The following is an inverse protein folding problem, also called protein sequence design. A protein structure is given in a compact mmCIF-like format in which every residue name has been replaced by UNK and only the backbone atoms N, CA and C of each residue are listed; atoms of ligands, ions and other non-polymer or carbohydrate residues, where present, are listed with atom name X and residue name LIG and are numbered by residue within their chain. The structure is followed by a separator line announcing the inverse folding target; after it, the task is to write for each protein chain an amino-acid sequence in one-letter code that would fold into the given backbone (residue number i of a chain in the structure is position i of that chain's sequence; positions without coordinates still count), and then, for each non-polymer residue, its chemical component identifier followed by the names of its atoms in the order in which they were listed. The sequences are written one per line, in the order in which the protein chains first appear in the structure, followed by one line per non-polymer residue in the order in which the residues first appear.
data_IF_948196828263
#
_entry.id   IF_948196828263
#
_cell.length_a   1.000
_cell.length_b   1.000
_cell.length_c   1.000
_cell.angle_alpha   90.00
_cell.angle_beta   90.00
_cell.angle_gamma   90.00
#
_symmetry.space_group_name_H-M   'P 1'
#
loop_
_entity.id
_entity.type
_entity.pdbx_description
1 polymer ?
#
# COMPACT_ATOMS: atom_id res chain seq x y z
N UNK A 1 -36.59 34.84 29.28
CA UNK A 1 -35.43 33.98 30.45
C UNK A 1 -35.03 32.99 29.96
N UNK A 2 -35.20 32.13 30.77
CA UNK A 2 -35.31 30.65 30.73
C UNK A 2 -34.91 29.96 29.49
N UNK A 3 -36.15 30.30 28.53
CA UNK A 3 -35.78 29.53 26.86
C UNK A 3 -34.58 30.31 25.71
N UNK A 4 -33.93 31.07 26.40
CA UNK A 4 -33.41 31.57 25.40
C UNK A 4 -31.79 31.53 26.16
N UNK A 5 -31.70 31.22 27.11
CA UNK A 5 -30.27 30.66 27.78
C UNK A 5 -30.40 29.07 27.99
N UNK A 6 -31.61 27.79 27.65
CA UNK A 6 -31.56 26.86 27.07
C UNK A 6 -31.05 26.48 25.91
N UNK A 7 -31.35 27.65 24.59
CA UNK A 7 -31.00 27.94 23.65
C UNK A 7 -29.49 28.02 23.35
N UNK A 8 -29.07 29.41 24.45
CA UNK A 8 -27.77 29.49 24.16
C UNK A 8 -26.79 28.07 24.60
N UNK A 9 -27.14 27.83 25.50
CA UNK A 9 -26.35 26.50 26.17
C UNK A 9 -26.37 25.24 25.31
N UNK A 10 -27.44 24.91 24.34
CA UNK A 10 -27.39 23.61 23.02
C UNK A 10 -26.48 24.52 22.17
N UNK A 11 -26.43 25.72 22.24
CA UNK A 11 -25.54 25.72 20.83
C UNK A 11 -24.27 26.06 21.25
N UNK A 12 -23.84 26.06 22.78
CA UNK A 12 -22.79 26.40 23.13
C UNK A 12 -21.60 24.60 23.16
N UNK A 13 -22.60 23.81 23.66
CA UNK A 13 -22.35 22.39 23.72
C UNK A 13 -22.31 21.81 22.15
N UNK A 14 -22.81 22.06 20.94
CA UNK A 14 -22.65 21.84 19.50
C UNK A 14 -21.68 22.20 19.35
N UNK A 15 -20.62 23.79 19.16
CA UNK A 15 -19.19 24.07 18.81
C UNK A 15 -18.06 23.01 19.11
N UNK A 16 -18.23 22.00 20.22
CA UNK A 16 -16.97 21.47 20.37
C UNK A 16 -16.76 19.89 19.84
N UNK A 17 -17.19 20.00 18.38
CA UNK A 17 -16.53 19.04 17.51
C UNK A 17 -14.50 19.31 17.68
N UNK A 18 -14.22 18.17 18.12
CA UNK A 18 -12.76 18.54 18.21
C UNK A 18 -11.90 18.82 16.16
N UNK A 19 -11.41 19.81 16.13
CA UNK A 19 -11.09 19.43 14.63
C UNK A 19 -9.79 18.72 15.17
N UNK A 20 -10.08 17.50 14.03
CA UNK A 20 -8.82 16.88 13.66
C UNK A 20 -7.85 17.90 12.63
N UNK A 21 -6.56 18.20 13.84
CA UNK A 21 -5.62 18.79 12.87
C UNK A 21 -4.36 17.62 12.28
N UNK A 22 -4.67 17.89 11.18
CA UNK A 22 -3.50 17.37 10.03
C UNK A 22 -2.44 17.54 10.65
N UNK A 23 -1.29 16.42 10.82
CA UNK A 23 -0.07 16.66 11.38
C UNK A 23 0.47 17.58 10.25
N UNK A 24 1.50 18.86 10.16
CA UNK A 24 1.53 19.72 9.63
C UNK A 24 3.03 19.00 8.62
N UNK A 25 3.94 17.59 9.62
CA UNK A 25 4.60 17.09 8.56
C UNK A 25 4.11 15.87 8.01
N UNK A 26 2.78 15.46 7.77
CA UNK A 26 2.27 14.87 6.48
C UNK A 26 1.93 15.31 5.44
N UNK A 27 3.04 15.03 4.47
CA UNK A 27 3.03 15.15 2.83
C UNK A 27 2.75 13.87 2.30
N UNK A 28 1.52 13.89 2.06
CA UNK A 28 1.13 12.95 1.16
C UNK A 28 0.08 13.11 -0.08
N UNK A 29 0.83 12.53 -0.96
CA UNK A 29 -0.09 12.40 -2.33
C UNK A 29 -0.63 11.10 -3.09
N UNK A 30 -1.52 11.34 -3.91
CA UNK A 30 -2.00 10.22 -4.28
C UNK A 30 -1.09 9.36 -5.06
N UNK A 31 -0.15 8.17 -5.45
CA UNK A 31 0.84 7.44 -6.02
C UNK A 31 0.63 7.51 -7.50
N UNK A 32 1.62 7.96 -8.18
CA UNK A 32 1.59 7.73 -9.85
C UNK A 32 2.59 6.61 -10.35
N UNK A 33 1.96 5.68 -10.71
CA UNK A 33 2.40 4.24 -10.93
C UNK A 33 3.67 4.62 -12.33
N UNK A 34 3.47 5.53 -13.28
CA UNK A 34 4.19 6.17 -14.09
C UNK A 34 5.89 6.44 -13.39
N UNK A 35 5.40 7.34 -12.38
CA UNK A 35 6.80 7.73 -12.16
C UNK A 35 7.05 7.44 -10.79
N UNK A 36 6.32 7.01 -9.86
CA UNK A 36 6.84 6.68 -8.91
C UNK A 36 7.71 5.44 -8.41
N UNK A 37 7.24 4.39 -9.51
CA UNK A 37 7.61 3.17 -9.44
C UNK A 37 8.67 3.01 -10.30
N UNK A 38 9.85 2.06 -9.11
CA UNK A 38 11.28 2.07 -9.93
C UNK A 38 10.84 0.22 -10.88
N UNK A 39 10.82 1.03 -12.19
CA UNK A 39 10.49 -0.12 -13.14
C UNK A 39 11.47 -0.79 -13.46
N UNK A 40 12.57 -0.31 -12.80
CA UNK A 40 13.89 -0.39 -13.23
C UNK A 40 14.20 -1.52 -11.68
N UNK A 41 13.39 -1.39 -11.08
CA UNK A 41 13.82 -2.12 -9.66
C UNK A 41 12.84 -3.60 -9.89
N UNK A 42 12.26 -4.10 -11.02
CA UNK A 42 11.56 -5.11 -11.23
C UNK A 42 12.79 -5.93 -11.79
N UNK A 43 13.52 -5.50 -12.17
CA UNK A 43 14.39 -6.67 -12.41
C UNK A 43 15.81 -7.02 -11.18
N UNK A 44 16.16 -8.16 -10.79
CA UNK A 44 16.60 -9.66 -12.35
C UNK A 44 15.28 -10.09 -12.14
N UNK A 45 15.25 -9.91 -13.39
CA UNK A 45 14.04 -11.23 -13.78
C UNK A 45 14.82 -13.12 -14.35
N UNK A 46 13.95 -13.77 -13.84
CA UNK A 46 14.64 -15.36 -13.78
C UNK A 46 13.44 -16.19 -13.70
N UNK A 47 13.79 -17.47 -14.88
CA UNK A 47 12.81 -18.48 -14.99
C UNK A 47 13.43 -20.07 -14.49
N UNK A 48 13.08 -20.50 -13.50
CA UNK A 48 13.72 -21.34 -12.86
C UNK A 48 15.35 -20.79 -12.38
N UNK A 49 16.65 -21.55 -12.32
CA UNK A 49 17.78 -21.35 -12.52
C UNK A 49 18.61 -20.02 -13.63
N UNK A 50 17.94 -20.01 -14.32
CA UNK A 50 18.34 -19.54 -15.51
C UNK A 50 18.20 -17.60 -15.78
N UNK A 51 18.73 -16.70 -15.85
CA UNK A 51 18.90 -15.40 -15.03
C UNK A 51 18.55 -14.73 -16.81
N UNK A 52 17.65 -14.01 -17.09
CA UNK A 52 16.55 -13.78 -18.50
C UNK A 52 17.41 -11.87 -18.44
N UNK A 53 17.00 -11.81 -17.20
CA UNK A 53 17.41 -10.00 -17.65
C UNK A 53 18.36 -10.10 -15.83
N UNK A 54 19.27 -8.85 -16.11
CA UNK A 54 20.24 -8.62 -14.81
C UNK A 54 19.53 -7.47 -14.13
N UNK A 55 20.16 -7.25 -12.87
CA UNK A 55 19.05 -6.27 -11.88
C UNK A 55 20.61 -6.06 -10.96
N UNK A 56 19.82 -4.17 -10.86
CA UNK A 56 20.79 -3.70 -9.62
C UNK A 56 20.31 -4.48 -8.02
N UNK A 57 19.27 -5.05 -7.83
CA UNK A 57 18.61 -5.44 -6.91
C UNK A 57 18.79 -6.86 -6.26
N UNK A 58 19.15 -7.57 -5.24
CA UNK A 58 19.45 -8.30 -4.97
C UNK A 58 18.12 -9.68 -5.56
N UNK A 59 18.88 -10.61 -5.89
CA UNK A 59 17.79 -11.84 -6.54
C UNK A 59 17.62 -13.00 -5.33
N UNK A 60 16.26 -13.34 -4.92
CA UNK A 60 15.90 -14.49 -4.53
C UNK A 60 16.65 -16.03 -5.12
N UNK A 61 16.91 -16.90 -4.29
CA UNK A 61 16.75 -18.21 -5.48
C UNK A 61 16.23 -18.27 -5.44
N UNK A 62 15.74 -18.92 -7.17
CA UNK A 62 14.80 -19.59 -7.63
C UNK A 62 14.76 -20.77 -7.77
N UNK A 63 13.73 -21.69 -7.65
CA UNK A 63 14.10 -23.35 -8.29
C UNK A 63 14.58 -23.39 -8.94
N UNK A 64 15.24 -24.85 -9.47
CA UNK A 64 16.30 -25.33 -10.88
C UNK A 64 15.61 -25.54 -11.48
N UNK A 65 14.15 -25.51 -11.76
CA UNK A 65 13.20 -26.54 -12.52
C UNK A 65 12.36 -25.04 -13.16
N UNK A 66 12.39 -24.42 -14.16
CA UNK A 66 11.49 -23.53 -14.31
C UNK A 66 9.93 -24.18 -14.48
N UNK A 67 9.25 -25.50 -14.70
CA UNK A 67 8.16 -25.64 -15.12
C UNK A 67 7.94 -26.26 -13.93
N UNK A 68 6.83 -25.44 -13.49
CA UNK A 68 6.72 -26.03 -11.80
C UNK A 68 4.52 -26.62 -12.20
N UNK A 69 4.02 -27.27 -10.94
CA UNK A 69 2.61 -27.88 -11.17
C UNK A 69 2.30 -27.18 -10.20
N UNK A 70 1.00 -26.16 -10.54
CA UNK A 70 0.60 -25.64 -9.66
C UNK A 70 -0.68 -25.91 -8.80
N UNK A 71 -1.26 -25.61 -7.60
CA UNK A 71 -2.92 -25.75 -7.79
C UNK A 71 -3.64 -25.16 -8.44
N UNK A 72 -4.67 -25.57 -9.19
CA UNK A 72 -5.54 -25.31 -10.22
C UNK A 72 -7.37 -25.63 -9.41
N UNK A 73 -8.43 -24.78 -9.38
CA UNK A 73 -9.93 -25.44 -9.28
C UNK A 73 -10.57 -26.39 -10.50
N UNK A 74 -11.53 -26.99 -9.82
CA UNK A 74 -11.51 -28.29 -10.98
C UNK A 74 -12.04 -28.19 -12.67
N UNK A 75 -12.13 -28.76 -13.22
CA UNK A 75 -11.35 -30.39 -13.52
C UNK A 75 -10.45 -30.77 -13.49
N UNK A 76 -9.90 -29.95 -13.24
CA UNK A 76 -7.90 -30.39 -13.35
C UNK A 76 -7.21 -29.77 -12.22
N UNK A 77 -7.34 -30.50 -11.04
CA UNK A 77 -6.67 -30.36 -10.07
C UNK A 77 -5.25 -29.32 -9.52
N UNK A 78 -4.43 -29.51 -10.76
CA UNK A 78 -3.43 -29.45 -11.26
C UNK A 78 -3.37 -28.41 -12.45
N UNK A 79 -2.41 -27.58 -12.72
CA UNK A 79 -2.27 -26.76 -14.04
C UNK A 79 -0.20 -26.53 -13.92
N UNK A 80 0.07 -26.41 -15.17
CA UNK A 80 1.53 -26.38 -15.29
C UNK A 80 1.84 -25.13 -15.33
N UNK A 81 2.68 -24.62 -14.35
CA UNK A 81 3.09 -23.45 -14.21
C UNK A 81 4.65 -22.93 -14.38
N UNK A 82 4.76 -21.74 -14.34
CA UNK A 82 6.31 -21.67 -14.64
C UNK A 82 6.87 -20.28 -13.09
N UNK A 83 7.86 -21.10 -12.34
CA UNK A 83 8.85 -20.33 -11.34
C UNK A 83 9.41 -19.19 -12.42
N UNK A 84 8.56 -18.18 -12.34
CA UNK A 84 9.58 -16.56 -12.71
C UNK A 84 9.59 -16.07 -11.39
N UNK A 85 10.93 -15.31 -11.14
CA UNK A 85 11.57 -14.58 -10.15
C UNK A 85 12.08 -13.23 -10.98
N UNK A 86 11.01 -12.06 -10.02
CA UNK A 86 11.25 -10.94 -10.37
C UNK A 86 10.44 -9.85 -9.01
N UNK A 87 10.96 -8.24 -8.72
CA UNK A 87 10.46 -7.73 -8.28
C UNK A 87 9.28 -7.28 -8.14
N UNK A 88 8.13 -7.96 -7.64
CA UNK A 88 6.55 -7.87 -8.12
C UNK A 88 6.24 -6.31 -7.46
N UNK A 89 5.36 -5.06 -7.86
CA UNK A 89 4.91 -4.43 -7.49
C UNK A 89 3.63 -5.04 -6.85
N UNK A 90 3.29 -6.36 -6.04
CA UNK A 90 2.00 -6.60 -5.54
C UNK A 90 1.32 -6.09 -4.71
N UNK A 91 2.02 -5.19 -3.60
CA UNK A 91 1.52 -4.57 -2.64
C UNK A 91 2.41 -3.06 -2.76
N UNK A 92 1.55 -2.18 -2.33
CA UNK A 92 2.17 -0.62 -1.86
C UNK A 92 2.03 -0.41 -0.29
N UNK A 93 2.86 -0.76 0.37
CA UNK A 93 3.00 -0.10 1.87
C UNK A 93 3.40 1.59 2.25
N UNK A 94 2.37 2.02 2.88
CA UNK A 94 2.16 2.70 3.58
C UNK A 94 2.91 3.20 4.90
N UNK A 95 4.53 4.02 4.91
CA UNK A 95 5.31 4.07 5.74
C UNK A 95 5.56 5.83 6.24
N UNK A 96 4.91 6.04 7.62
CA UNK A 96 4.74 7.17 8.14
C UNK A 96 5.39 7.30 9.35
N UNK A 97 5.79 8.49 9.97
CA UNK A 97 5.96 9.16 10.92
C UNK A 97 5.18 9.71 12.10
N UNK A 98 3.96 10.02 11.08
CA UNK A 98 2.51 10.70 11.85
C UNK A 98 1.63 10.15 11.34
N UNK A 99 0.84 9.66 12.77
CA UNK A 99 -0.43 9.03 13.03
C UNK A 99 -1.51 9.33 12.12
N UNK A 100 -1.74 8.55 11.59
CA UNK A 100 -3.25 8.45 10.49
C UNK A 100 -2.60 9.66 9.41
N UNK A 101 -1.62 9.24 8.60
CA UNK A 101 -1.30 10.15 7.71
C UNK A 101 -1.33 8.91 6.81
N UNK A 102 -1.66 9.42 5.50
CA UNK A 102 -1.99 8.33 4.06
C UNK A 102 -1.00 8.79 3.11
N UNK A 103 0.31 8.56 2.90
CA UNK A 103 1.18 9.11 2.24
C UNK A 103 0.77 8.97 0.92
N UNK A 104 0.71 7.68 0.71
CA UNK A 104 0.29 7.46 -1.05
C UNK A 104 -0.93 7.54 -1.37
N UNK A 105 -2.40 7.94 -0.07
CA UNK A 105 -3.21 8.09 -0.95
C UNK A 105 -3.66 9.93 -0.55
N UNK A 106 -2.75 10.54 0.01
CA UNK A 106 -2.63 12.36 -0.14
C UNK A 106 -3.38 12.98 0.95
N UNK A 107 -4.13 12.03 1.88
CA UNK A 107 -4.84 12.22 3.15
C UNK A 107 -4.31 12.20 4.36
N UNK A 108 -5.06 12.65 5.24
CA UNK A 108 -4.81 12.34 7.05
C UNK A 108 -6.12 11.79 7.37
N UNK A 109 -6.28 10.50 7.72
CA UNK A 109 -7.19 10.50 9.09
C UNK A 109 -7.26 10.75 10.07
N UNK A 110 -8.63 11.28 11.17
CA UNK A 110 -8.06 11.74 12.32
C UNK A 110 -7.41 10.40 13.54
N UNK A 111 -6.00 10.90 13.73
CA UNK A 111 -5.46 9.71 14.70
C UNK A 111 -6.05 9.24 16.06
N UNK A 112 -7.32 8.21 15.87
CA UNK A 112 -7.77 8.10 17.18
C UNK A 112 -6.60 7.15 17.79
N UNK A 113 -6.04 8.03 18.87
CA UNK A 113 -4.93 7.65 20.25
C UNK A 113 -5.08 9.09 20.97
#
# INVERSE_FOLDING_TARGET
MKRSLWLLMLFLLAGHVPAASADSACEGRFVNPITDICWSCIFPLSLGSIKVSQGKVPDTANPSMPIQICPAPPPLFRRIGLAIGYWEPMALTDVTRSPGCMVNLGFSLPAFW
#
